data_IF_015714075625
#
_entry.id   IF_015714075625
#
_cell.length_a   1.000
_cell.length_b   1.000
_cell.length_c   1.000
_cell.angle_alpha   90.00
_cell.angle_beta   90.00
_cell.angle_gamma   90.00
#
_symmetry.space_group_name_H-M   'P 1'
#
loop_
_entity.id
_entity.type
_entity.pdbx_description
1 polymer ?
#
# COMPACT_ATOMS: atom_id res chain seq x y z
N UNK A 1 -51.98 4.27 23.92
CA UNK A 1 -52.28 5.69 24.41
C UNK A 1 -51.39 5.95 25.23
N UNK A 2 -50.68 6.84 24.81
CA UNK A 2 -49.97 7.72 25.66
C UNK A 2 -48.47 7.15 25.85
N UNK A 3 -47.22 7.65 25.30
CA UNK A 3 -45.73 6.91 25.31
C UNK A 3 -45.95 8.61 26.18
N UNK A 4 -44.85 8.51 27.60
CA UNK A 4 -44.23 9.95 28.17
C UNK A 4 -42.62 9.83 27.47
N UNK A 5 -42.37 11.38 26.47
CA UNK A 5 -41.00 12.02 26.42
C UNK A 5 -40.87 12.78 27.27
N UNK A 6 -39.16 12.39 27.69
CA UNK A 6 -38.23 13.27 28.37
C UNK A 6 -37.50 13.79 27.38
N UNK A 7 -37.72 15.21 27.02
CA UNK A 7 -36.75 15.75 26.28
C UNK A 7 -35.11 16.24 27.40
N UNK A 8 -34.10 15.56 26.85
CA UNK A 8 -33.04 16.06 27.20
C UNK A 8 -32.18 16.92 26.44
N UNK A 9 -32.21 18.66 26.81
CA UNK A 9 -31.86 19.82 26.44
C UNK A 9 -30.36 19.59 26.05
N UNK A 10 -29.46 19.98 24.87
CA UNK A 10 -28.14 19.94 24.76
C UNK A 10 -28.25 21.66 25.50
N UNK A 11 -27.04 21.91 26.18
CA UNK A 11 -26.35 23.03 26.20
C UNK A 11 -25.25 23.13 26.27
N UNK A 12 -24.54 23.66 25.12
CA UNK A 12 -23.58 23.77 24.71
C UNK A 12 -22.51 24.93 25.40
N UNK A 13 -21.63 24.00 26.43
CA UNK A 13 -20.40 25.12 27.10
C UNK A 13 -19.27 24.72 26.52
N UNK A 14 -18.86 25.90 25.43
CA UNK A 14 -17.48 26.10 25.23
C UNK A 14 -16.10 26.36 26.00
N UNK A 15 -15.53 24.66 26.20
CA UNK A 15 -14.18 24.81 27.00
C UNK A 15 -13.25 25.47 26.42
N UNK A 16 -12.39 25.85 26.39
CA UNK A 16 -11.29 26.76 26.30
C UNK A 16 -9.69 26.12 26.94
N UNK A 17 -8.64 25.91 25.85
CA UNK A 17 -7.93 25.41 25.79
C UNK A 17 -6.88 26.57 26.79
N UNK A 18 -6.45 25.83 27.85
CA UNK A 18 -4.89 26.46 27.99
C UNK A 18 -3.61 25.54 27.62
N UNK A 19 -2.80 27.00 27.24
CA UNK A 19 -1.50 27.08 26.85
C UNK A 19 -0.21 26.12 27.73
N UNK A 20 0.29 25.50 26.84
CA UNK A 20 2.11 25.81 27.11
C UNK A 20 2.51 25.85 28.46
N UNK A 21 3.28 24.55 28.91
CA UNK A 21 4.57 24.69 29.60
C UNK A 21 5.75 23.80 29.37
N UNK A 22 6.82 24.55 28.50
CA UNK A 22 7.73 23.75 28.82
C UNK A 22 8.89 24.01 29.74
N UNK A 23 9.45 22.29 30.18
CA UNK A 23 10.49 21.97 31.37
C UNK A 23 11.29 21.07 30.39
N UNK A 24 12.11 21.76 30.77
CA UNK A 24 13.82 21.12 30.28
C UNK A 24 14.30 20.32 31.22
N UNK A 25 15.02 19.50 30.73
CA UNK A 25 16.57 19.15 32.19
C UNK A 25 17.65 18.93 31.18
N UNK A 26 18.89 20.06 31.47
CA UNK A 26 19.94 19.55 32.16
C UNK A 26 20.81 18.37 31.54
N UNK A 27 21.67 18.57 30.68
CA UNK A 27 22.56 17.86 30.75
C UNK A 27 23.11 17.24 31.41
N UNK A 28 23.74 16.22 31.34
CA UNK A 28 25.03 15.78 32.26
C UNK A 28 26.31 15.15 31.23
N UNK A 29 27.47 15.20 31.44
CA UNK A 29 28.11 14.28 30.81
C UNK A 29 28.40 13.29 31.66
N UNK A 30 29.46 12.31 31.43
CA UNK A 30 30.08 11.58 31.82
C UNK A 30 31.08 10.97 30.88
N UNK A 31 32.13 11.14 30.89
CA UNK A 31 33.68 10.74 30.32
C UNK A 31 33.58 9.22 30.64
N UNK A 32 34.06 7.84 29.73
CA UNK A 32 35.34 7.35 30.21
C UNK A 32 35.57 7.00 29.01
N UNK A 33 37.21 6.78 28.65
CA UNK A 33 37.67 6.27 27.59
C UNK A 33 38.62 4.73 28.12
N UNK A 34 38.80 4.16 27.50
CA UNK A 34 39.74 3.63 27.41
C UNK A 34 40.44 2.18 26.00
N UNK A 35 41.29 2.61 25.84
CA UNK A 35 42.45 2.24 24.27
C UNK A 35 42.85 0.55 24.74
N UNK A 36 43.15 0.19 23.10
CA UNK A 36 44.25 -0.63 23.10
C UNK A 36 44.29 -2.15 23.79
N UNK A 37 44.67 -3.25 22.51
CA UNK A 37 45.83 -3.79 22.51
C UNK A 37 45.94 -5.04 21.01
N UNK A 38 47.14 -5.16 20.03
CA UNK A 38 47.28 -5.53 19.12
C UNK A 38 48.18 -6.75 19.90
N UNK A 39 48.34 -7.87 19.08
CA UNK A 39 49.71 -8.96 19.05
C UNK A 39 49.03 -10.15 17.85
N UNK A 40 49.70 -10.17 16.47
CA UNK A 40 50.57 -10.42 16.21
C UNK A 40 51.21 -11.92 16.33
N UNK A 41 50.95 -12.49 14.64
CA UNK A 41 51.68 -14.04 14.74
C UNK A 41 51.14 -15.17 14.47
N UNK A 42 51.23 -15.84 13.16
CA UNK A 42 51.42 -16.27 12.20
C UNK A 42 50.86 -16.90 10.98
N UNK A 43 51.75 -17.57 10.14
CA UNK A 43 51.63 -17.72 8.86
C UNK A 43 51.33 -19.19 8.08
N UNK A 44 49.88 -19.59 7.58
CA UNK A 44 50.12 -20.48 6.40
C UNK A 44 50.25 -22.16 6.04
N UNK A 45 49.76 -22.60 5.22
CA UNK A 45 48.35 -22.80 4.10
C UNK A 45 47.48 -24.15 4.18
N UNK A 46 46.21 -23.63 4.21
CA UNK A 46 45.96 -24.35 2.99
C UNK A 46 44.65 -24.07 1.92
N UNK A 47 45.02 -24.73 0.88
CA UNK A 47 43.99 -23.95 -0.36
C UNK A 47 42.10 -24.47 -0.08
N UNK A 48 41.15 -23.98 -0.48
CA UNK A 48 40.30 -24.95 -1.14
C UNK A 48 39.50 -23.71 -1.78
N UNK A 49 39.54 -23.75 -3.23
CA UNK A 49 38.83 -22.43 -4.06
C UNK A 49 37.63 -22.54 -3.85
N UNK A 50 36.65 -21.62 -3.21
CA UNK A 50 35.31 -21.43 -3.12
C UNK A 50 35.66 -19.73 -4.11
N UNK A 51 34.59 -19.72 -5.75
CA UNK A 51 34.60 -18.63 -6.36
C UNK A 51 33.23 -17.82 -5.53
N UNK A 52 33.44 -17.09 -4.40
CA UNK A 52 33.01 -15.97 -3.67
C UNK A 52 32.54 -14.85 -4.55
N UNK A 53 31.86 -14.53 -5.45
CA UNK A 53 31.43 -13.14 -6.18
C UNK A 53 31.05 -12.41 -4.73
N UNK A 54 31.51 -11.49 -4.36
CA UNK A 54 31.63 -10.65 -3.75
C UNK A 54 31.48 -9.34 -4.52
N UNK A 55 29.71 -9.33 -5.12
CA UNK A 55 29.26 -7.83 -5.67
C UNK A 55 29.19 -6.85 -3.89
N UNK A 56 30.35 -6.03 -4.59
CA UNK A 56 30.55 -5.30 -3.33
C UNK A 56 28.77 -3.69 -3.52
N UNK A 57 28.37 -3.57 -2.75
CA UNK A 57 27.45 -2.99 -2.45
C UNK A 57 27.92 -1.29 -3.35
N UNK A 58 28.77 -1.06 -3.61
CA UNK A 58 29.26 0.16 -4.64
C UNK A 58 28.78 0.00 -5.90
N UNK A 59 28.73 -1.29 -6.60
CA UNK A 59 29.03 -1.71 -8.25
C UNK A 59 26.94 -1.51 -8.17
N UNK A 60 25.85 -1.48 -7.15
CA UNK A 60 24.98 -1.32 -6.97
C UNK A 60 24.10 0.20 -7.03
N UNK A 61 25.28 1.00 -6.81
CA UNK A 61 25.09 2.65 -6.43
C UNK A 61 25.19 2.95 -8.25
N UNK A 62 25.99 2.62 -8.76
CA UNK A 62 26.42 3.66 -9.84
C UNK A 62 25.51 2.87 -11.66
N UNK A 63 24.44 1.85 -11.23
CA UNK A 63 23.42 2.06 -12.56
C UNK A 63 22.56 3.00 -12.91
N UNK A 64 22.66 3.68 -13.93
CA UNK A 64 22.12 4.61 -14.83
C UNK A 64 20.53 4.89 -14.28
N UNK A 65 20.67 6.40 -13.63
CA UNK A 65 19.48 7.09 -13.32
C UNK A 65 19.40 7.87 -14.82
N UNK A 66 18.37 6.94 -15.07
CA UNK A 66 17.42 7.53 -16.24
C UNK A 66 17.31 8.91 -15.89
N UNK A 67 16.91 9.96 -16.21
CA UNK A 67 16.38 11.02 -16.26
C UNK A 67 15.19 11.21 -15.86
N UNK A 68 14.62 10.72 -14.69
CA UNK A 68 13.50 10.46 -14.23
C UNK A 68 12.56 11.73 -14.13
N UNK A 69 13.44 12.93 -13.91
CA UNK A 69 12.42 14.47 -14.61
C UNK A 69 11.42 14.63 -15.95
N UNK A 70 11.89 13.51 -16.54
CA UNK A 70 10.50 14.02 -17.73
C UNK A 70 9.47 13.31 -17.31
N UNK A 71 8.98 12.23 -16.26
CA UNK A 71 7.99 11.62 -15.97
C UNK A 71 7.34 12.54 -14.54
N UNK A 72 6.39 13.87 -14.59
CA UNK A 72 5.86 14.00 -14.08
C UNK A 72 4.72 13.25 -13.18
N UNK A 73 4.37 12.76 -12.08
CA UNK A 73 3.90 11.48 -12.05
C UNK A 73 2.22 12.28 -11.65
N UNK A 74 2.38 13.74 -11.35
CA UNK A 74 0.77 14.17 -10.95
C UNK A 74 0.26 14.56 -12.14
N UNK A 75 0.60 14.54 -13.48
CA UNK A 75 -0.40 14.57 -14.84
C UNK A 75 -0.72 13.18 -15.24
N UNK A 76 -2.20 14.10 -14.86
CA UNK A 76 -3.38 12.67 -15.26
C UNK A 76 -3.18 13.19 -16.85
N UNK A 77 -3.48 11.39 -17.46
CA UNK A 77 -3.43 11.76 -19.22
C UNK A 77 -5.24 11.43 -18.98
N UNK A 78 -5.32 12.43 -20.38
CA UNK A 78 -7.01 12.13 -20.98
C UNK A 78 -6.78 12.02 -22.26
N UNK A 79 -7.97 11.17 -22.66
CA UNK A 79 -7.84 10.58 -24.18
C UNK A 79 -8.31 12.02 -24.69
N UNK A 80 -8.30 11.93 -26.28
CA UNK A 80 -8.60 12.93 -27.04
C UNK A 80 -9.90 13.42 -26.83
N UNK A 81 -11.05 12.88 -26.39
CA UNK A 81 -12.86 12.88 -26.09
C UNK A 81 -12.55 13.67 -24.35
N UNK A 82 -11.28 13.47 -23.59
CA UNK A 82 -11.66 14.44 -22.76
C UNK A 82 -11.49 13.68 -21.05
N UNK A 83 -12.10 12.11 -21.66
CA UNK A 83 -12.13 10.75 -21.03
C UNK A 83 -10.97 10.44 -19.94
N UNK A 84 -11.10 10.04 -18.82
CA UNK A 84 -9.72 9.27 -18.11
C UNK A 84 -10.09 8.18 -18.51
N UNK A 85 -8.91 7.59 -18.56
CA UNK A 85 -8.45 6.38 -18.94
C UNK A 85 -7.13 5.67 -17.67
N UNK A 86 -7.66 4.75 -17.13
CA UNK A 86 -6.87 3.87 -16.00
C UNK A 86 -5.61 3.27 -16.95
N UNK A 87 -4.60 3.28 -16.80
CA UNK A 87 -3.40 2.17 -17.37
C UNK A 87 -3.60 1.16 -16.62
N UNK A 88 -3.46 0.00 -17.05
CA UNK A 88 -3.51 -1.47 -16.09
C UNK A 88 -2.16 -1.77 -15.15
N UNK A 89 -1.99 -2.70 -14.06
CA UNK A 89 -0.94 -2.99 -13.42
C UNK A 89 -0.04 -3.54 -13.90
N UNK A 90 1.15 -3.75 -14.00
CA UNK A 90 1.73 -4.15 -14.90
C UNK A 90 2.64 -5.55 -14.23
N UNK A 91 2.83 -5.60 -12.79
CA UNK A 91 3.28 -6.60 -11.76
C UNK A 91 2.37 -7.21 -11.24
N UNK A 92 2.26 -8.44 -11.98
CA UNK A 92 0.86 -9.40 -11.95
C UNK A 92 1.28 -10.98 -11.38
N UNK A 93 2.41 -11.25 -10.73
CA UNK A 93 3.19 -12.23 -10.13
C UNK A 93 2.14 -12.69 -9.06
N UNK A 94 2.15 -13.88 -8.71
CA UNK A 94 1.26 -14.15 -7.57
C UNK A 94 1.70 -15.23 -6.16
N UNK A 95 1.36 -14.71 -5.09
CA UNK A 95 1.99 -15.46 -3.89
C UNK A 95 1.35 -17.15 -3.73
N UNK A 96 1.90 -18.24 -3.87
CA UNK A 96 0.88 -19.36 -3.88
C UNK A 96 2.44 -20.42 -3.44
N UNK A 97 1.84 -21.51 -3.16
CA UNK A 97 2.67 -22.80 -2.52
C UNK A 97 3.44 -23.40 -3.77
N UNK A 98 2.76 -23.28 -5.21
CA UNK A 98 3.63 -24.02 -5.66
C UNK A 98 4.24 -23.12 -7.07
N UNK A 99 4.26 -21.73 -6.86
CA UNK A 99 4.87 -20.49 -7.16
C UNK A 99 6.30 -20.46 -6.87
N UNK A 100 6.50 -19.50 -7.33
CA UNK A 100 7.99 -18.94 -7.65
C UNK A 100 8.37 -17.63 -6.28
N UNK A 101 6.85 -17.66 -5.79
CA UNK A 101 7.04 -16.97 -4.42
C UNK A 101 5.92 -17.07 -3.45
N UNK A 102 6.69 -18.33 -2.72
CA UNK A 102 5.95 -18.92 -1.71
C UNK A 102 5.19 -17.99 -0.41
N UNK A 103 3.95 -18.73 -0.09
CA UNK A 103 3.78 -17.63 1.57
C UNK A 103 4.51 -18.15 2.43
N UNK A 104 5.46 -17.08 3.09
CA UNK A 104 6.74 -17.15 4.32
C UNK A 104 6.34 -15.88 4.93
N UNK A 105 6.58 -16.51 6.58
CA UNK A 105 6.66 -15.59 7.13
C UNK A 105 7.80 -14.82 7.07
N UNK A 106 7.39 -13.26 7.49
CA UNK A 106 8.65 -12.38 7.53
C UNK A 106 9.62 -12.21 5.49
N UNK A 107 8.96 -12.81 4.94
CA UNK A 107 9.37 -12.67 2.94
C UNK A 107 9.20 -11.60 2.43
N UNK A 108 7.37 -10.84 2.28
CA UNK A 108 7.14 -10.04 2.30
C UNK A 108 6.90 -8.83 2.48
N UNK A 109 7.11 -7.77 1.85
CA UNK A 109 6.69 -6.51 2.40
C UNK A 109 5.67 -5.89 1.56
N UNK A 110 4.64 -4.67 2.22
CA UNK A 110 3.37 -4.24 1.84
C UNK A 110 4.27 -2.89 1.97
N UNK A 111 3.83 -1.69 0.47
CA UNK A 111 4.27 -0.22 0.24
C UNK A 111 2.83 0.03 0.23
N UNK A 112 2.20 1.23 0.87
CA UNK A 112 0.52 2.24 0.74
C UNK A 112 1.30 3.41 0.84
N UNK A 113 -0.05 3.99 0.57
CA UNK A 113 -0.09 5.00 1.07
C UNK A 113 -1.72 5.15 1.62
N UNK A 114 -1.95 5.67 2.79
CA UNK A 114 -3.27 6.08 3.41
C UNK A 114 -4.29 6.89 2.50
N UNK A 115 -3.57 7.57 1.91
CA UNK A 115 -4.28 8.40 0.65
C UNK A 115 -5.03 7.86 0.02
N UNK A 116 -4.33 6.39 -0.44
CA UNK A 116 -5.01 5.32 -1.87
C UNK A 116 -5.80 4.47 -1.14
N UNK A 117 -6.91 4.77 -2.01
CA UNK A 117 -8.20 3.57 -1.80
C UNK A 117 -8.08 2.35 -2.06
N UNK A 118 -7.19 2.40 -3.07
CA UNK A 118 -6.63 1.02 -3.56
C UNK A 118 -5.72 -0.09 -2.72
N UNK A 119 -4.71 0.90 -2.19
CA UNK A 119 -3.55 0.26 -1.50
C UNK A 119 -4.68 -0.17 0.49
N UNK A 120 -5.53 1.13 0.67
CA UNK A 120 -6.40 0.67 1.54
C UNK A 120 -6.92 -0.56 1.91
N UNK A 121 -7.66 -1.09 0.11
CA UNK A 121 -8.41 -2.72 0.61
C UNK A 121 -7.41 -3.61 0.98
N UNK A 122 -5.99 -3.46 0.65
CA UNK A 122 -4.67 -4.51 1.00
C UNK A 122 -4.61 -4.43 2.68
N UNK A 123 -4.46 -3.16 3.06
CA UNK A 123 -4.70 -2.46 4.68
C UNK A 123 -6.03 -3.40 5.22
N UNK A 124 -6.82 -3.07 4.96
CA UNK A 124 -8.41 -3.85 5.36
C UNK A 124 -7.96 -5.54 5.62
N UNK A 125 -7.79 -6.02 4.73
CA UNK A 125 -7.76 -7.34 4.50
C UNK A 125 -6.52 -8.25 5.36
N UNK A 126 -5.25 -7.03 5.26
CA UNK A 126 -4.46 -7.74 5.89
C UNK A 126 -4.78 -7.81 7.36
N UNK A 127 -5.51 -6.51 7.97
CA UNK A 127 -5.74 -6.55 9.31
C UNK A 127 -7.05 -7.80 9.40
N UNK A 128 -7.76 -7.94 8.26
CA UNK A 128 -8.66 -9.17 8.81
C UNK A 128 -8.55 -10.64 9.04
N UNK A 129 -7.70 -11.18 7.93
CA UNK A 129 -7.00 -12.16 8.26
C UNK A 129 -5.56 -12.08 8.89
N UNK A 130 -5.36 -11.48 9.83
CA UNK A 130 -4.54 -11.35 10.88
C UNK A 130 -2.92 -11.30 10.10
N UNK A 131 -2.67 -11.10 9.43
CA UNK A 131 -1.52 -10.78 8.14
C UNK A 131 -0.22 -9.92 9.15
N UNK A 132 -0.37 -9.40 10.20
CA UNK A 132 0.31 -8.51 10.61
C UNK A 132 1.91 -8.18 10.74
N UNK A 133 1.84 -9.60 11.65
CA UNK A 133 3.30 -10.03 11.74
C UNK A 133 3.81 -10.97 10.74
N UNK A 134 2.82 -11.13 9.92
CA UNK A 134 3.63 -12.31 8.67
C UNK A 134 4.52 -10.98 7.49
N UNK A 135 3.38 -9.85 6.87
CA UNK A 135 3.62 -8.90 6.28
C UNK A 135 3.59 -7.19 6.79
N UNK A 136 4.84 -7.27 7.32
CA UNK A 136 5.17 -5.53 7.17
C UNK A 136 4.53 -4.41 6.92
N UNK A 137 4.54 -3.33 6.90
CA UNK A 137 3.75 -2.79 5.90
C UNK A 137 4.83 -1.02 6.07
N UNK A 138 5.20 -0.75 5.32
CA UNK A 138 5.24 0.87 5.35
C UNK A 138 4.76 1.65 4.03
N UNK A 139 4.33 2.80 4.74
CA UNK A 139 3.09 4.23 4.55
C UNK A 139 4.11 5.42 3.48
N UNK A 140 3.90 5.33 2.68
CA UNK A 140 4.42 6.65 1.87
C UNK A 140 3.92 7.67 2.16
N UNK A 141 4.49 8.89 1.81
CA UNK A 141 3.49 10.41 2.27
C UNK A 141 2.49 10.42 1.45
N UNK A 142 1.32 10.90 1.55
CA UNK A 142 0.03 11.27 1.01
C UNK A 142 0.49 12.78 0.15
N UNK A 143 1.35 13.38 0.30
CA UNK A 143 1.70 14.12 -0.50
C UNK A 143 2.31 13.75 -1.55
N UNK A 144 1.67 13.64 -3.04
CA UNK A 144 2.34 13.14 -3.89
C UNK A 144 2.94 14.53 -4.69
N UNK A 145 4.57 14.18 -4.61
CA UNK A 145 5.21 15.53 -5.47
C UNK A 145 5.34 15.02 -7.43
N UNK A 146 6.09 15.91 -7.70
CA UNK A 146 6.29 15.43 -9.67
C UNK A 146 6.94 13.98 -9.73
N UNK A 147 8.03 13.76 -8.28
CA UNK A 147 8.73 12.31 -8.78
C UNK A 147 7.79 11.02 -7.98
N UNK A 148 6.60 11.19 -7.39
CA UNK A 148 5.77 10.25 -6.97
C UNK A 148 5.29 10.42 -5.53
N UNK A 149 5.20 9.28 -5.08
CA UNK A 149 4.87 9.30 -3.77
C UNK A 149 6.33 9.32 -2.84
N UNK A 150 6.58 10.27 -2.82
CA UNK A 150 8.25 10.33 -1.49
C UNK A 150 7.89 9.25 -0.27
N UNK A 151 8.84 9.11 0.31
CA UNK A 151 9.05 8.27 2.01
C UNK A 151 9.36 9.70 2.90
N UNK A 152 9.20 9.24 4.48
CA UNK A 152 8.94 10.28 5.30
C UNK A 152 10.72 10.91 5.46
N UNK A 153 11.82 10.24 5.00
CA UNK A 153 12.86 10.97 4.70
C UNK A 153 13.01 12.11 4.16
N UNK A 154 12.08 11.67 3.06
CA UNK A 154 11.96 13.20 1.45
C UNK A 154 11.45 14.09 2.34
N UNK A 155 9.84 13.85 2.34
CA UNK A 155 8.66 14.76 3.36
C UNK A 155 8.19 14.37 4.30
N UNK A 156 8.44 14.88 5.57
CA UNK A 156 8.12 14.39 6.78
C UNK A 156 6.65 14.52 6.98
N UNK A 157 6.19 13.54 7.38
CA UNK A 157 4.50 13.58 7.56
C UNK A 157 3.95 12.48 8.84
N UNK A 158 3.12 12.73 9.66
CA UNK A 158 2.79 12.22 10.20
C UNK A 158 1.82 10.95 9.98
N UNK A 159 2.62 9.64 10.65
CA UNK A 159 2.06 8.72 10.29
C UNK A 159 2.73 8.03 8.41
N UNK A 160 3.49 8.20 8.59
CA UNK A 160 4.49 7.94 7.42
C UNK A 160 5.84 7.49 8.19
N UNK A 161 6.08 6.23 6.36
CA UNK A 161 7.30 5.83 7.57
C UNK A 161 8.26 6.34 5.96
N UNK A 162 9.55 5.76 6.82
CA UNK A 162 11.26 5.76 5.75
C UNK A 162 10.84 4.32 5.24
N UNK A 163 11.48 4.25 3.96
CA UNK A 163 11.68 3.15 3.45
C UNK A 163 12.74 2.08 4.52
N UNK A 164 12.50 1.25 5.06
CA UNK A 164 13.18 0.38 5.81
C UNK A 164 13.80 -0.71 5.25
N UNK A 165 13.93 -0.86 3.67
CA UNK A 165 14.41 -2.08 3.07
C UNK A 165 15.90 -1.16 2.34
N UNK A 166 15.47 -0.36 1.70
CA UNK A 166 16.60 0.47 0.61
C UNK A 166 16.76 2.12 1.28
N UNK A 167 16.42 2.50 2.16
CA UNK A 167 16.61 4.25 2.50
C UNK A 167 15.93 4.47 1.30
N UNK A 168 14.93 4.02 0.60
CA UNK A 168 14.24 5.08 -0.90
C UNK A 168 13.98 6.45 -0.61
N UNK A 169 14.00 7.31 -1.90
CA UNK A 169 13.71 8.51 -1.32
C UNK A 169 11.65 8.77 -1.79
N UNK A 170 11.99 7.57 -3.13
CA UNK A 170 10.35 7.66 -3.92
C UNK A 170 9.99 6.30 -4.06
N UNK A 171 8.54 5.81 -3.96
CA UNK A 171 8.26 4.14 -3.91
C UNK A 171 8.83 4.14 -5.48
N UNK A 172 8.93 4.91 -6.88
CA UNK A 172 9.20 5.08 -8.01
C UNK A 172 11.04 4.59 -8.24
N UNK A 173 11.74 4.68 -6.74
CA UNK A 173 13.08 3.83 -6.92
C UNK A 173 13.08 2.26 -6.93
N UNK A 174 12.03 1.81 -5.86
CA UNK A 174 11.66 0.34 -6.14
C UNK A 174 11.81 -0.27 -7.12
N UNK A 175 10.58 0.58 -8.00
CA UNK A 175 10.41 0.14 -9.33
C UNK A 175 11.48 -0.02 -10.20
N UNK A 176 12.25 1.49 -10.46
CA UNK A 176 13.14 1.41 -11.15
C UNK A 176 14.67 0.44 -10.60
N UNK A 177 14.75 0.09 -9.41
CA UNK A 177 15.53 -1.11 -8.39
C UNK A 177 15.37 -2.16 -9.24
N UNK A 178 14.07 -2.56 -10.17
CA UNK A 178 13.72 -3.85 -10.48
C UNK A 178 13.75 -3.48 -12.05
N UNK A 179 13.72 -2.49 -12.51
CA UNK A 179 13.02 -2.42 -13.72
C UNK A 179 13.73 -1.26 -14.44
N UNK A 180 15.06 -1.09 -14.46
CA UNK A 180 15.45 0.58 -14.86
C UNK A 180 14.67 1.60 -16.15
N UNK A 181 14.18 0.40 -16.68
CA UNK A 181 13.40 1.14 -18.05
C UNK A 181 12.33 0.91 -17.87
N UNK A 182 11.58 1.24 -16.90
CA UNK A 182 9.82 0.86 -16.19
C UNK A 182 9.41 2.34 -16.78
N UNK A 183 8.78 2.09 -17.80
CA UNK A 183 7.61 3.30 -17.90
C UNK A 183 6.01 3.40 -17.40
N UNK A 184 5.84 2.98 -16.83
CA UNK A 184 4.30 2.49 -16.41
C UNK A 184 4.59 3.94 -14.93
N UNK A 185 3.24 3.34 -14.47
CA UNK A 185 2.63 4.50 -13.12
C UNK A 185 3.78 3.30 -12.21
N UNK A 186 3.82 4.47 -11.24
CA UNK A 186 4.37 3.99 -9.75
C UNK A 186 3.22 3.62 -8.55
N UNK A 187 2.96 3.04 -8.92
CA UNK A 187 1.35 3.08 -8.40
C UNK A 187 1.98 2.40 -6.73
N UNK A 188 0.82 2.41 -5.59
CA UNK A 188 0.57 2.21 -4.48
C UNK A 188 -0.55 1.34 -4.54
N UNK A 189 -1.30 -0.04 -4.04
CA UNK A 189 -0.44 -1.03 -3.46
C UNK A 189 0.73 -1.47 -3.96
N UNK A 190 2.05 -2.04 -3.48
CA UNK A 190 3.08 -3.15 -3.90
C UNK A 190 3.37 -4.07 -2.88
N UNK A 191 3.19 -5.05 -3.12
CA UNK A 191 4.02 -6.07 -2.61
C UNK A 191 5.50 -6.46 -2.94
N UNK A 192 6.57 -6.42 -2.19
CA UNK A 192 7.82 -6.60 -2.55
C UNK A 192 8.38 -8.23 -1.86
N UNK A 193 8.93 -8.62 -2.69
CA UNK A 193 9.99 -9.48 -2.42
C UNK A 193 11.33 -9.64 -1.56
N UNK A 194 11.51 -9.67 -0.08
CA UNK A 194 13.01 -9.55 0.33
C UNK A 194 14.06 -10.52 -0.23
N UNK A 195 13.42 -11.41 -0.86
CA UNK A 195 14.00 -12.51 -0.75
C UNK A 195 14.87 -12.35 -2.33
N UNK A 196 14.14 -12.18 -3.12
CA UNK A 196 14.54 -11.93 -4.58
C UNK A 196 14.47 -10.44 -4.87
N UNK A 197 14.32 -9.49 -4.28
CA UNK A 197 14.28 -8.02 -4.29
C UNK A 197 13.75 -7.68 -5.73
N UNK A 198 12.77 -8.18 -5.62
CA UNK A 198 11.53 -8.18 -6.58
C UNK A 198 10.16 -7.28 -6.18
N UNK A 199 9.63 -7.13 -7.33
CA UNK A 199 8.05 -6.39 -7.14
C UNK A 199 7.33 -8.03 -7.53
N UNK A 200 6.15 -8.44 -6.62
CA UNK A 200 5.66 -9.41 -6.49
C UNK A 200 4.65 -8.85 -7.36
N UNK A 201 3.57 -8.05 -7.11
CA UNK A 201 1.73 -7.54 -7.62
C UNK A 201 1.99 -6.05 -7.19
N UNK A 202 1.35 -5.27 -8.13
CA UNK A 202 1.10 -4.12 -7.52
C UNK A 202 -0.63 -3.70 -8.43
N UNK A 203 -1.36 -4.73 -8.33
CA UNK A 203 -2.73 -4.84 -8.41
C UNK A 203 -3.55 -5.55 -7.13
N UNK A 204 -4.01 -4.41 -6.57
CA UNK A 204 -4.92 -4.69 -5.27
C UNK A 204 -5.82 -5.66 -5.32
N UNK A 205 -6.52 -6.05 -6.71
CA UNK A 205 -7.42 -6.94 -6.65
C UNK A 205 -7.36 -8.47 -6.28
N UNK A 206 -5.43 -8.42 -6.85
CA UNK A 206 -4.82 -9.59 -7.13
C UNK A 206 -4.51 -9.95 -5.85
N UNK A 207 -4.03 -9.09 -4.80
CA UNK A 207 -3.05 -8.62 -3.30
C UNK A 207 -4.23 -9.55 -2.29
N UNK A 208 -5.60 -9.00 -2.82
CA UNK A 208 -6.30 -9.15 -1.58
C UNK A 208 -7.16 -10.42 -1.72
N UNK A 209 -6.54 -11.24 -2.92
CA UNK A 209 -7.44 -12.85 -3.17
C UNK A 209 -6.38 -13.44 -2.25
N UNK A 210 -4.69 -13.10 -2.95
CA UNK A 210 -3.67 -13.83 -1.86
C UNK A 210 -4.01 -13.56 -0.56
N UNK A 211 -3.88 -12.84 0.13
CA UNK A 211 -3.90 -12.28 1.31
C UNK A 211 -5.54 -13.20 2.04
N UNK A 212 -6.41 -13.31 1.12
CA UNK A 212 -7.52 -13.94 1.79
C UNK A 212 -7.45 -15.60 1.70
N UNK A 213 -6.35 -16.38 1.22
CA UNK A 213 -5.86 -17.68 1.51
C UNK A 213 -4.41 -18.18 1.32
N UNK A 214 -3.48 -18.02 0.64
CA UNK A 214 -2.22 -17.82 0.47
C UNK A 214 -1.17 -18.23 1.99
N UNK A 215 -1.91 -17.40 2.80
CA UNK A 215 -1.00 -17.82 3.94
C UNK A 215 -1.77 -18.40 4.97
N UNK A 216 -3.10 -19.26 5.07
CA UNK A 216 -3.55 -19.69 5.74
C UNK A 216 -3.11 -20.54 6.18
N UNK A 217 -2.48 -21.52 6.37
CA UNK A 217 -1.27 -22.93 6.55
C UNK A 217 -0.89 -22.23 7.72
N UNK A 218 -0.36 -20.87 7.70
CA UNK A 218 0.43 -19.74 9.09
C UNK A 218 -0.10 -18.95 9.99
N UNK A 219 -1.57 -19.27 9.71
CA UNK A 219 -2.53 -18.42 10.12
C UNK A 219 -3.52 -19.26 11.37
N UNK A 220 -3.72 -18.92 13.04
CA UNK A 220 -4.61 -19.48 13.82
C UNK A 220 -5.77 -19.85 12.86
N UNK A 221 -6.52 -21.31 13.42
CA UNK A 221 -7.65 -21.61 13.05
C UNK A 221 -8.99 -20.02 12.84
N UNK A 222 -8.93 -19.70 13.32
CA UNK A 222 -10.34 -19.00 13.55
C UNK A 222 -9.68 -17.76 11.88
N UNK A 223 -8.76 -17.02 11.84
CA UNK A 223 -8.68 -16.16 10.90
C UNK A 223 -8.14 -16.90 9.38
N UNK A 224 -7.58 -18.44 9.89
CA UNK A 224 -7.54 -19.19 8.57
C UNK A 224 -8.86 -19.21 8.03
N UNK A 225 -9.82 -19.91 8.80
CA UNK A 225 -11.81 -19.77 8.28
C UNK A 225 -12.06 -18.79 7.62
N UNK A 226 -11.66 -17.11 7.82
CA UNK A 226 -11.84 -16.06 7.16
C UNK A 226 -11.87 -16.34 6.04
N UNK A 227 -12.99 -16.55 4.68
CA UNK A 227 -12.80 -16.78 3.14
C UNK A 227 -14.33 -15.12 2.98
N UNK A 228 -13.28 -14.05 1.96
CA UNK A 228 -13.94 -13.14 1.78
C UNK A 228 -14.49 -13.01 0.16
N UNK A 229 -14.37 -14.66 -0.14
CA UNK A 229 -14.29 -15.10 -1.65
C UNK A 229 -14.63 -16.30 -1.49
N UNK A 230 -15.89 -16.85 -1.13
CA UNK A 230 -15.84 -18.32 -0.78
C UNK A 230 -16.98 -18.68 -1.89
N UNK A 231 -16.28 -19.84 -2.25
CA UNK A 231 -16.75 -20.46 -3.55
C UNK A 231 -18.41 -20.13 -4.26
N UNK A 232 -19.05 -20.79 -3.44
CA UNK A 232 -20.87 -20.18 -3.50
C UNK A 232 -20.90 -18.83 -4.15
N UNK A 233 -20.61 -17.67 -3.46
CA UNK A 233 -20.69 -16.44 -3.53
C UNK A 233 -19.90 -15.87 -4.92
N UNK A 234 -18.82 -16.65 -5.62
CA UNK A 234 -17.93 -15.92 -6.25
C UNK A 234 -18.51 -15.38 -7.71
N UNK A 235 -19.52 -15.69 -8.21
CA UNK A 235 -20.13 -15.19 -9.43
C UNK A 235 -20.91 -13.91 -9.37
N UNK A 236 -21.88 -13.58 -7.78
CA UNK A 236 -22.07 -12.32 -7.54
C UNK A 236 -21.32 -11.54 -6.63
N UNK A 237 -20.10 -11.93 -6.38
CA UNK A 237 -18.77 -10.82 -6.14
C UNK A 237 -18.52 -10.55 -6.80
N UNK A 238 -18.26 -11.15 -8.32
CA UNK A 238 -17.52 -10.56 -8.81
C UNK A 238 -18.24 -9.81 -10.37
N UNK A 239 -19.59 -10.62 -10.21
CA UNK A 239 -20.52 -9.09 -11.08
C UNK A 239 -20.81 -7.96 -10.54
N UNK A 240 -20.69 -8.11 -8.88
CA UNK A 240 -20.80 -6.59 -8.36
C UNK A 240 -19.88 -6.03 -8.22
N UNK A 241 -18.20 -6.55 -8.18
CA UNK A 241 -16.98 -6.11 -8.20
C UNK A 241 -16.66 -5.49 -9.35
N UNK A 242 -17.48 -6.09 -11.08
CA UNK A 242 -17.31 -5.29 -12.24
C UNK A 242 -18.11 -3.81 -12.18
N UNK A 243 -18.99 -3.84 -12.08
CA UNK A 243 -19.77 -2.29 -12.30
C UNK A 243 -19.34 -1.46 -10.81
N UNK A 244 -19.57 -1.90 -9.86
CA UNK A 244 -18.96 -1.25 -8.67
C UNK A 244 -17.22 -0.65 -8.55
N UNK A 245 -16.79 -1.43 -9.85
CA UNK A 245 -15.43 -0.83 -10.06
C UNK A 245 -15.30 0.21 -10.91
N UNK A 246 -16.45 -0.18 -11.94
CA UNK A 246 -16.34 0.73 -13.76
C UNK A 246 -16.68 2.17 -13.02
N UNK A 247 -18.02 2.03 -12.45
CA UNK A 247 -18.65 3.23 -12.15
C UNK A 247 -18.77 4.04 -10.87
N UNK A 248 -18.22 2.87 -10.05
CA UNK A 248 -18.49 4.05 -8.78
C UNK A 248 -16.58 4.27 -8.24
N UNK A 249 -16.05 3.04 -8.12
CA UNK A 249 -14.61 3.55 -7.65
C UNK A 249 -13.59 3.97 -8.52
N UNK A 250 -13.74 3.72 -9.87
CA UNK A 250 -13.07 4.37 -11.22
C UNK A 250 -13.84 5.51 -11.84
N UNK A 251 -15.34 5.04 -11.33
CA UNK A 251 -16.02 6.39 -11.74
C UNK A 251 -16.19 7.95 -11.16
N UNK A 252 -15.83 7.89 -10.23
CA UNK A 252 -14.71 9.50 -9.17
C UNK A 252 -13.99 9.69 -10.03
N UNK A 253 -13.20 9.21 -10.54
CA UNK A 253 -11.96 9.56 -10.75
C UNK A 253 -12.02 10.01 -12.57
N UNK A 254 -13.14 9.36 -13.09
CA UNK A 254 -13.45 9.52 -14.65
C UNK A 254 -14.39 10.86 -14.31
N UNK A 255 -15.14 11.13 -13.29
CA UNK A 255 -15.55 12.36 -13.03
C UNK A 255 -14.47 13.64 -12.61
N UNK A 256 -14.02 13.16 -12.04
CA UNK A 256 -13.13 14.27 -11.08
C UNK A 256 -12.00 14.63 -12.20
N UNK A 257 -11.08 13.84 -13.37
CA UNK A 257 -10.37 13.93 -13.95
C UNK A 257 -10.99 14.41 -15.62
N UNK A 258 -11.92 14.38 -15.55
CA UNK A 258 -12.73 14.57 -16.88
C UNK A 258 -12.35 16.08 -17.23
N UNK A 259 -11.70 16.19 -18.86
CA UNK A 259 -11.22 17.45 -19.75
C UNK A 259 -12.28 18.05 -20.18
N UNK A 260 -13.76 17.42 -20.53
CA UNK A 260 -14.69 18.28 -21.26
C UNK A 260 -15.89 17.84 -20.60
N UNK A 261 -16.82 18.85 -20.63
CA UNK A 261 -18.54 18.65 -19.74
C UNK A 261 -19.29 17.54 -20.38
N UNK A 262 -19.10 17.01 -21.66
CA UNK A 262 -19.65 16.10 -21.84
C UNK A 262 -19.19 14.26 -20.81
N UNK A 263 -17.59 14.76 -20.60
CA UNK A 263 -17.32 13.33 -20.20
C UNK A 263 -17.37 13.25 -19.13
N UNK A 264 -17.86 14.69 -17.88
CA UNK A 264 -17.87 14.98 -16.66
C UNK A 264 -19.26 14.18 -16.46
N UNK A 265 -20.31 14.95 -17.49
CA UNK A 265 -21.49 14.41 -17.03
C UNK A 265 -21.94 12.74 -17.01
N UNK A 266 -21.10 12.31 -18.66
CA UNK A 266 -21.17 10.88 -18.46
C UNK A 266 -20.94 10.42 -17.17
N UNK A 267 -19.84 10.89 -16.95
CA UNK A 267 -19.21 9.67 -15.69
C UNK A 267 -20.08 9.90 -14.30
N UNK A 268 -20.22 10.78 -13.89
CA UNK A 268 -21.01 11.63 -12.86
C UNK A 268 -22.31 11.31 -12.94
N UNK A 269 -23.25 11.09 -13.64
CA UNK A 269 -24.60 10.26 -14.35
C UNK A 269 -24.59 9.05 -13.71
N UNK A 270 -23.67 8.26 -14.23
CA UNK A 270 -23.43 6.39 -13.96
C UNK A 270 -22.74 6.53 -12.73
N UNK A 271 -22.27 7.14 -12.11
CA UNK A 271 -22.18 7.52 -10.40
C UNK A 271 -23.01 7.17 -9.64
N UNK A 272 -24.30 8.11 -10.06
CA UNK A 272 -25.10 8.37 -9.10
C UNK A 272 -25.90 7.58 -9.31
N UNK A 273 -26.51 6.78 -10.35
CA UNK A 273 -26.98 5.65 -10.57
C UNK A 273 -26.71 4.51 -10.05
N UNK A 274 -25.70 4.37 -9.87
CA UNK A 274 -24.98 3.27 -9.38
C UNK A 274 -25.09 3.53 -7.74
N UNK A 275 -24.75 4.47 -6.84
CA UNK A 275 -24.91 4.53 -5.63
C UNK A 275 -26.54 4.49 -5.30
N UNK A 276 -27.44 4.68 -5.95
CA UNK A 276 -29.12 4.79 -6.65
C UNK A 276 -28.99 2.96 -5.83
N UNK A 277 -28.38 2.09 -7.05
CA UNK A 277 -28.86 1.19 -6.97
C UNK A 277 -28.12 0.21 -5.76
N UNK A 278 -26.94 0.42 -5.44
CA UNK A 278 -26.11 0.00 -4.01
C UNK A 278 -27.06 0.23 -2.94
N UNK A 279 -27.79 1.61 -2.70
CA UNK A 279 -28.53 2.18 -1.95
C UNK A 279 -30.02 0.83 -1.50
N UNK A 280 -30.61 0.56 -2.90
CA UNK A 280 -31.56 -0.42 -2.84
C UNK A 280 -31.28 -1.77 -2.25
N UNK A 281 -29.94 -1.74 -2.60
CA UNK A 281 -29.30 -3.04 -1.90
C UNK A 281 -29.73 -3.21 -0.19
N UNK A 282 -28.59 -2.17 0.33
CA UNK A 282 -28.04 -2.28 1.58
C UNK A 282 -29.32 -1.61 2.66
N UNK A 283 -30.18 -0.98 1.55
CA UNK A 283 -32.01 -0.92 2.50
C UNK A 283 -32.36 -1.59 3.31
N UNK A 284 -31.69 -3.12 2.59
CA UNK A 284 -32.51 -4.50 3.60
C UNK A 284 -31.44 -4.87 3.86
N UNK A 285 -30.33 -4.70 4.16
CA UNK A 285 -29.27 -5.75 3.91
C UNK A 285 -27.74 -5.42 4.91
N UNK A 286 -27.30 -5.54 5.88
CA UNK A 286 -25.91 -5.32 6.73
C UNK A 286 -24.82 -5.06 5.11
N UNK A 287 -24.64 -6.54 4.62
CA UNK A 287 -23.87 -6.47 3.72
C UNK A 287 -24.31 -6.17 1.91
N UNK A 288 -23.52 -6.09 0.84
CA UNK A 288 -23.55 -6.08 -0.09
C UNK A 288 -24.28 -7.56 -0.48
N UNK A 289 -23.77 -8.66 -0.43
CA UNK A 289 -23.80 -10.06 -0.53
C UNK A 289 -23.56 -11.61 0.30
N UNK A 290 -24.74 -11.90 0.42
CA UNK A 290 -24.87 -13.57 1.34
C UNK A 290 -25.01 -12.56 2.76
N UNK A 291 -25.55 -11.77 3.26
CA UNK A 291 -25.26 -11.28 4.71
C UNK A 291 -23.91 -11.12 5.71
N UNK A 292 -22.76 -11.33 4.53
CA UNK A 292 -21.73 -11.53 5.40
C UNK A 292 -20.79 -10.29 4.98
N UNK A 293 -19.74 -10.46 5.81
CA UNK A 293 -18.74 -9.37 4.48
C UNK A 293 -17.49 -10.45 3.57
#
# INVERSE_FOLDING_TARGET
MELRLFPLRLSSTTLRCPSLRYISPLRTAYFASSKASMSTGSALPHQHTALQQHHTDAEQREHATRDASQFDSRKVPAESNGSFNRKASTFRNWISQDGQFKPEKGRYHLYVTYGCPWATRTLIVRKLKGLQDIIPVTAAVPRMDANGWPFANVDPFPGSDEDPLYGAGHLKDLYLRVQPDYEGRFTVPLIWDKQQHTIVNNESSEIIRMFNSAFNHLLPPDQAKLDLYPESLRSEIDSLNEWVYDTVNNGVYRAGFAQTQKAYEDAVLALFESLDRLEGIIAKKDYLIGDRL
#
